data_IF_545956957951
#
_entry.id   IF_545956957951
#
_cell.length_a   1.000
_cell.length_b   1.000
_cell.length_c   1.000
_cell.angle_alpha   90.00
_cell.angle_beta   90.00
_cell.angle_gamma   90.00
#
_symmetry.space_group_name_H-M   'P 1'
#
loop_
_entity.id
_entity.type
_entity.pdbx_description
1 polymer ?
#
# COMPACT_ATOMS: atom_id res chain seq x y z
N UNK A 1 -19.65 11.61 6.35
CA UNK A 1 -18.79 11.44 6.15
C UNK A 1 -18.15 10.81 5.83
N UNK A 2 -17.87 10.61 5.23
CA UNK A 2 -17.58 9.46 4.51
C UNK A 2 -16.07 9.48 4.20
N UNK A 3 -16.01 9.79 3.78
CA UNK A 3 -14.44 9.56 3.27
C UNK A 3 -14.16 8.87 3.03
N UNK A 4 -13.59 8.14 2.17
CA UNK A 4 -13.33 6.98 1.37
C UNK A 4 -12.08 6.47 2.22
N UNK A 5 -11.52 5.53 2.30
CA UNK A 5 -10.65 4.98 3.15
C UNK A 5 -9.21 5.23 1.96
N UNK A 6 -8.09 5.74 2.65
CA UNK A 6 -6.83 6.15 1.78
C UNK A 6 -6.63 4.75 1.09
N UNK A 7 -6.44 4.56 -0.24
CA UNK A 7 -5.78 3.21 -1.11
C UNK A 7 -4.99 3.38 -1.86
N UNK A 8 -3.93 2.36 -2.21
CA UNK A 8 -3.13 2.71 -2.95
C UNK A 8 -2.97 1.44 -3.81
N UNK A 9 -2.82 2.00 -4.90
CA UNK A 9 -2.46 0.93 -6.01
C UNK A 9 -0.62 0.56 -6.55
N UNK A 10 -0.29 -0.79 -5.70
CA UNK A 10 0.77 -0.80 -6.01
C UNK A 10 1.46 -2.65 -7.24
N UNK A 11 2.22 -1.80 -7.55
CA UNK A 11 1.99 -3.16 -8.91
C UNK A 11 3.71 -3.76 -8.17
N UNK A 12 3.56 -5.35 -8.07
CA UNK A 12 4.48 -6.08 -7.21
C UNK A 12 4.32 -7.25 -8.04
N UNK A 13 5.29 -7.99 -8.32
CA UNK A 13 5.47 -9.29 -8.93
C UNK A 13 4.83 -9.62 -10.31
N UNK A 14 4.76 -8.61 -11.08
CA UNK A 14 3.52 -8.51 -11.95
C UNK A 14 1.97 -8.50 -11.83
N UNK A 15 1.84 -8.17 -10.55
CA UNK A 15 0.60 -8.48 -10.18
C UNK A 15 0.09 -6.85 -9.36
N UNK A 16 -0.89 -6.16 -9.62
CA UNK A 16 -1.34 -5.12 -9.44
C UNK A 16 -2.38 -5.16 -7.75
N UNK A 17 -1.87 -5.23 -7.01
CA UNK A 17 -2.90 -5.22 -5.66
C UNK A 17 -3.31 -3.49 -5.08
N UNK A 18 -4.43 -3.61 -5.17
CA UNK A 18 -5.63 -2.30 -4.18
C UNK A 18 -5.33 -2.34 -2.73
N UNK A 19 -4.79 -1.63 -2.08
CA UNK A 19 -4.39 -1.79 -0.73
C UNK A 19 -5.28 -0.62 0.08
N UNK A 20 -6.15 -0.91 1.21
CA UNK A 20 -6.56 0.00 2.12
C UNK A 20 -5.33 0.24 2.74
N UNK A 21 -5.62 1.83 3.66
CA UNK A 21 -4.93 1.62 4.99
C UNK A 21 -4.78 0.58 5.98
N UNK A 22 -3.70 -0.15 6.37
CA UNK A 22 -3.48 -0.98 7.30
C UNK A 22 -4.13 -2.55 6.88
N UNK A 23 -4.26 -2.66 5.38
CA UNK A 23 -4.92 -4.08 4.38
C UNK A 23 -3.83 -4.95 4.36
N UNK A 24 -3.42 -5.65 4.15
CA UNK A 24 -2.39 -6.75 3.27
C UNK A 24 -3.08 -7.61 2.68
N UNK A 25 -2.50 -8.28 1.40
CA UNK A 25 -2.49 -8.57 0.39
C UNK A 25 -1.55 -9.18 -0.06
N UNK A 26 -1.22 -10.79 -0.70
CA UNK A 26 -0.27 -11.34 -1.27
C UNK A 26 1.37 -10.73 -0.55
N UNK A 27 1.37 -10.85 0.58
CA UNK A 27 2.87 -10.64 1.45
C UNK A 27 2.85 -9.11 1.55
N UNK A 28 2.11 -8.38 1.33
CA UNK A 28 2.12 -6.65 0.90
C UNK A 28 1.31 -6.21 2.37
N UNK A 29 1.49 -5.30 2.86
CA UNK A 29 0.92 -3.99 3.99
C UNK A 29 1.07 -2.99 3.63
N UNK A 30 0.11 -2.06 3.79
CA UNK A 30 -0.34 -1.00 3.46
C UNK A 30 0.05 -0.21 4.84
N UNK A 31 0.85 0.49 4.89
CA UNK A 31 1.58 0.52 6.44
C UNK A 31 1.07 2.03 6.48
N UNK A 32 1.60 3.43 4.90
CA UNK A 32 1.24 4.68 5.46
C UNK A 32 1.16 5.36 4.40
N UNK A 33 0.32 6.39 4.02
CA UNK A 33 0.20 7.15 2.63
C UNK A 33 0.54 8.59 2.56
N UNK A 34 1.38 8.95 2.63
CA UNK A 34 2.10 10.34 2.76
C UNK A 34 2.32 10.95 1.34
N UNK A 35 2.61 12.29 1.14
CA UNK A 35 2.93 13.02 0.20
C UNK A 35 2.86 12.12 -1.44
N UNK A 36 2.19 11.25 -1.80
CA UNK A 36 1.87 10.91 -3.23
C UNK A 36 3.13 9.56 -2.94
N UNK A 37 2.89 8.76 -2.04
CA UNK A 37 3.66 7.99 -1.34
C UNK A 37 3.30 6.86 -0.71
N UNK A 38 3.88 5.71 -0.77
CA UNK A 38 2.95 4.78 -0.27
C UNK A 38 4.31 3.68 0.45
N UNK A 39 3.98 3.91 2.12
CA UNK A 39 4.76 2.47 3.09
C UNK A 39 4.29 1.36 3.01
N UNK A 40 5.02 0.40 2.12
CA UNK A 40 4.85 -0.73 2.10
C UNK A 40 5.68 -1.91 2.91
N UNK A 41 5.01 -2.47 3.83
CA UNK A 41 5.79 -3.69 3.78
C UNK A 41 5.58 -5.16 3.40
N UNK A 42 7.12 -5.55 2.72
CA UNK A 42 7.16 -6.90 2.52
C UNK A 42 8.11 -7.58 3.08
N UNK A 43 7.34 -9.05 3.54
CA UNK A 43 8.30 -9.83 4.08
C UNK A 43 9.12 -9.41 5.81
N UNK A 44 8.18 -7.95 6.36
CA UNK A 44 9.26 -7.72 7.17
C UNK A 44 9.89 -6.20 6.54
N UNK A 45 9.72 -5.68 5.23
CA UNK A 45 10.78 -4.97 5.08
C UNK A 45 10.02 -3.78 4.20
N UNK A 46 10.24 -2.58 4.55
CA UNK A 46 9.43 -1.98 4.72
C UNK A 46 10.10 -0.09 3.61
N UNK A 47 9.07 -0.55 2.57
CA UNK A 47 9.52 0.70 1.31
C UNK A 47 8.49 1.51 1.14
N UNK A 48 9.04 2.78 0.52
CA UNK A 48 8.07 3.91 -0.01
C UNK A 48 8.37 3.32 -1.42
N UNK A 49 6.81 3.64 -1.78
CA UNK A 49 6.11 3.61 -3.35
C UNK A 49 5.78 4.74 -3.85
N UNK A 50 6.52 5.38 -4.80
CA UNK A 50 5.59 6.52 -5.59
C UNK A 50 4.04 5.93 -6.12
N UNK A 51 3.25 7.04 -5.67
CA UNK A 51 1.86 6.72 -6.35
C UNK A 51 1.85 7.25 -7.76
#
# INVERSE_FOLDING_TARGET
IGGADPQALIDYGGQSYCLSLGESQGGLVLEAIKDQRALVSIGGDRQWHSL
#
